data_IF_789351792839
#
_entry.id   IF_789351792839
#
_cell.length_a   1.000
_cell.length_b   1.000
_cell.length_c   1.000
_cell.angle_alpha   90.00
_cell.angle_beta   90.00
_cell.angle_gamma   90.00
#
_symmetry.space_group_name_H-M   'P 1'
#
loop_
_entity.id
_entity.type
_entity.pdbx_description
1 polymer ?
#
# COMPACT_ATOMS: atom_id res chain seq x y z
N UNK A 1 -33.28 59.69 -4.19
CA UNK A 1 -32.74 61.38 -4.94
C UNK A 1 -31.32 61.13 -5.07
N UNK A 2 -30.31 60.76 -4.34
CA UNK A 2 -28.80 61.36 -4.30
C UNK A 2 -28.33 60.08 -6.07
N UNK A 3 -29.09 59.34 -6.06
CA UNK A 3 -28.93 58.79 -8.06
C UNK A 3 -28.75 59.89 -8.48
N UNK A 4 -29.80 60.48 -8.33
CA UNK A 4 -29.81 61.78 -9.90
C UNK A 4 -29.48 62.70 -9.96
N UNK A 5 -28.32 62.61 -8.33
CA UNK A 5 -27.53 63.77 -8.25
C UNK A 5 -26.30 63.89 -9.04
N UNK A 6 -25.81 62.51 -9.03
CA UNK A 6 -24.98 62.11 -9.52
C UNK A 6 -24.57 61.90 -10.88
N UNK A 7 -25.72 61.32 -11.18
CA UNK A 7 -25.64 61.28 -13.31
C UNK A 7 -26.19 62.77 -13.40
N UNK A 8 -26.70 63.40 -12.97
CA UNK A 8 -26.47 64.78 -13.76
C UNK A 8 -25.36 65.55 -13.64
N UNK A 9 -24.55 65.84 -12.22
CA UNK A 9 -22.98 65.79 -12.58
C UNK A 9 -22.42 65.01 -13.62
N UNK A 10 -22.00 64.30 -13.62
CA UNK A 10 -21.58 63.16 -14.39
C UNK A 10 -21.73 63.44 -15.83
N UNK A 11 -22.96 63.65 -16.23
CA UNK A 11 -23.48 64.18 -17.28
C UNK A 11 -22.98 65.45 -18.09
N UNK A 12 -22.65 66.44 -16.71
CA UNK A 12 -21.98 67.91 -17.57
C UNK A 12 -20.69 67.81 -17.53
N UNK A 13 -20.05 67.00 -16.64
CA UNK A 13 -18.37 66.79 -17.09
C UNK A 13 -18.31 65.92 -18.45
N UNK A 14 -19.07 64.90 -18.68
CA UNK A 14 -18.82 63.87 -19.56
C UNK A 14 -18.96 64.77 -20.98
N UNK A 15 -20.02 65.47 -20.85
CA UNK A 15 -20.39 66.40 -22.11
C UNK A 15 -19.49 67.39 -22.41
N UNK A 16 -18.59 67.88 -21.79
CA UNK A 16 -17.60 68.96 -22.34
C UNK A 16 -16.33 67.87 -22.75
N UNK A 17 -16.48 67.05 -22.13
CA UNK A 17 -15.52 65.78 -22.64
C UNK A 17 -15.74 64.98 -23.80
N UNK A 18 -16.90 64.34 -24.37
CA UNK A 18 -17.63 63.77 -25.70
C UNK A 18 -17.49 64.58 -26.30
N UNK A 19 -17.43 66.25 -26.29
CA UNK A 19 -16.78 67.17 -27.91
C UNK A 19 -15.76 66.85 -27.80
N UNK A 20 -14.90 66.98 -27.23
CA UNK A 20 -13.29 67.09 -27.38
C UNK A 20 -12.86 65.61 -27.20
N UNK A 21 -12.95 64.64 -27.30
CA UNK A 21 -12.90 63.47 -27.37
C UNK A 21 -13.31 62.26 -28.57
N UNK A 22 -14.22 62.66 -29.38
CA UNK A 22 -14.64 62.23 -30.66
C UNK A 22 -14.17 62.57 -31.96
N UNK A 23 -13.76 61.32 -32.09
CA UNK A 23 -13.01 61.24 -33.47
C UNK A 23 -13.74 60.80 -34.71
N UNK A 24 -13.70 61.20 -35.65
CA UNK A 24 -14.91 60.91 -37.33
C UNK A 24 -14.63 59.28 -37.12
N UNK A 25 -15.51 58.69 -37.05
CA UNK A 25 -15.41 57.30 -37.65
C UNK A 25 -14.93 56.40 -36.16
N UNK A 26 -15.03 57.32 -35.12
CA UNK A 26 -15.08 56.17 -34.18
C UNK A 26 -16.42 56.04 -33.76
N UNK A 27 -16.63 54.34 -33.15
CA UNK A 27 -17.90 53.93 -32.11
C UNK A 27 -18.02 54.20 -30.88
N UNK A 28 -19.10 54.33 -30.15
CA UNK A 28 -19.03 54.32 -28.36
C UNK A 28 -20.17 53.33 -28.22
N UNK A 29 -20.14 52.62 -26.97
CA UNK A 29 -21.08 51.90 -26.51
C UNK A 29 -22.02 52.59 -25.72
N UNK A 30 -23.11 52.36 -25.46
CA UNK A 30 -23.77 53.03 -24.96
C UNK A 30 -25.02 52.20 -24.93
N UNK A 31 -25.96 52.53 -23.25
CA UNK A 31 -26.62 51.42 -22.67
C UNK A 31 -27.87 52.61 -21.98
N UNK A 32 -28.52 51.92 -21.78
CA UNK A 32 -30.18 52.39 -21.26
C UNK A 32 -30.83 51.63 -20.44
N UNK A 33 -29.66 50.57 -19.56
CA UNK A 33 -29.65 49.59 -18.44
C UNK A 33 -30.70 48.40 -19.06
N UNK A 34 -31.47 48.79 -20.29
CA UNK A 34 -32.24 47.53 -21.04
C UNK A 34 -31.09 46.62 -22.02
N UNK A 35 -30.63 47.61 -22.73
CA UNK A 35 -29.52 47.25 -23.99
C UNK A 35 -28.27 47.82 -24.25
N UNK A 36 -27.45 46.93 -25.18
CA UNK A 36 -26.20 48.23 -25.44
C UNK A 36 -26.15 47.91 -26.52
N UNK A 37 -25.68 49.07 -27.03
CA UNK A 37 -25.61 49.90 -28.70
C UNK A 37 -24.25 50.06 -28.61
N UNK A 38 -23.22 49.83 -30.01
CA UNK A 38 -22.57 50.34 -30.77
C UNK A 38 -23.27 51.15 -31.37
N UNK A 39 -22.57 52.67 -31.47
CA UNK A 39 -23.18 53.62 -32.25
C UNK A 39 -22.15 54.34 -32.67
N UNK A 40 -22.01 54.78 -33.98
CA UNK A 40 -21.17 56.56 -34.16
C UNK A 40 -21.43 57.51 -32.84
N UNK A 41 -20.41 58.34 -33.34
CA UNK A 41 -20.58 59.30 -31.78
C UNK A 41 -21.72 60.28 -32.19
N UNK A 42 -22.22 60.24 -33.27
CA UNK A 42 -23.10 61.85 -33.83
C UNK A 42 -24.31 60.96 -33.02
N UNK A 43 -24.89 60.01 -33.10
CA UNK A 43 -26.04 58.76 -33.12
C UNK A 43 -25.81 58.61 -31.12
N UNK A 44 -24.82 58.44 -30.77
CA UNK A 44 -24.52 58.43 -28.90
C UNK A 44 -24.96 59.84 -28.83
N UNK A 45 -24.46 61.00 -29.29
CA UNK A 45 -24.76 62.13 -28.71
C UNK A 45 -26.18 62.30 -28.74
N UNK A 46 -27.17 62.19 -29.43
CA UNK A 46 -28.45 61.84 -30.12
C UNK A 46 -29.11 61.36 -28.99
N UNK A 47 -28.73 60.11 -28.69
CA UNK A 47 -29.10 58.95 -27.70
C UNK A 47 -29.20 59.31 -26.25
N UNK A 48 -28.20 59.93 -25.92
CA UNK A 48 -27.54 60.56 -24.63
C UNK A 48 -28.50 61.75 -24.43
N UNK A 49 -28.50 62.60 -25.24
CA UNK A 49 -29.04 63.41 -24.91
C UNK A 49 -30.63 63.70 -24.81
N UNK A 50 -31.65 62.72 -25.98
CA UNK A 50 -32.47 62.73 -26.06
C UNK A 50 -33.39 61.90 -25.13
N UNK A 51 -32.69 60.65 -25.35
CA UNK A 51 -33.33 59.53 -24.93
C UNK A 51 -32.90 58.94 -23.67
N UNK A 52 -32.22 59.77 -22.50
CA UNK A 52 -32.20 59.04 -21.73
C UNK A 52 -30.67 57.74 -21.75
N UNK A 53 -29.92 58.13 -22.72
CA UNK A 53 -28.95 56.60 -22.80
C UNK A 53 -27.44 57.48 -22.21
N UNK A 54 -26.99 56.11 -21.62
CA UNK A 54 -25.26 56.54 -21.15
C UNK A 54 -24.51 56.43 -21.93
N UNK A 55 -23.17 56.84 -21.61
CA UNK A 55 -22.04 55.91 -22.27
C UNK A 55 -21.71 54.70 -21.05
N UNK A 56 -21.58 53.13 -21.56
CA UNK A 56 -21.31 51.89 -21.10
C UNK A 56 -19.86 52.66 -20.66
N UNK A 57 -19.94 52.00 -19.61
CA UNK A 57 -18.32 52.00 -18.95
C UNK A 57 -18.34 50.53 -18.46
N UNK A 58 -17.87 49.65 -17.89
CA UNK A 58 -17.07 48.45 -17.58
C UNK A 58 -17.67 48.44 -16.37
N UNK A 59 -16.93 49.13 -15.72
CA UNK A 59 -17.22 49.82 -14.25
C UNK A 59 -18.85 50.11 -13.68
N UNK A 60 -19.42 50.36 -14.41
CA UNK A 60 -20.87 50.40 -14.24
C UNK A 60 -21.97 49.48 -14.59
N UNK A 61 -20.99 48.22 -14.84
CA UNK A 61 -21.87 47.40 -15.28
C UNK A 61 -21.40 45.75 -14.29
N UNK A 62 -19.90 46.54 -13.69
CA UNK A 62 -19.18 45.58 -12.71
C UNK A 62 -19.81 45.99 -11.01
N UNK A 63 -20.60 48.01 -10.92
CA UNK A 63 -21.49 47.79 -9.90
C UNK A 63 -22.88 46.68 -9.79
N UNK A 64 -23.36 47.28 -10.92
CA UNK A 64 -24.73 46.23 -10.99
C UNK A 64 -24.37 44.76 -10.74
N UNK A 65 -23.76 44.14 -11.73
CA UNK A 65 -23.48 42.78 -11.58
C UNK A 65 -22.94 41.67 -10.94
N UNK A 66 -21.53 41.94 -10.73
CA UNK A 66 -20.21 41.39 -9.98
C UNK A 66 -21.14 41.10 -8.26
N UNK A 67 -22.26 42.20 -7.61
CA UNK A 67 -22.10 41.96 -6.21
C UNK A 67 -23.46 40.06 -6.29
N UNK A 68 -24.33 40.38 -7.71
CA UNK A 68 -25.17 39.48 -7.69
C UNK A 68 -24.10 38.56 -8.23
N UNK A 69 -23.10 37.74 -8.78
CA UNK A 69 -22.62 37.26 -9.61
C UNK A 69 -22.02 36.42 -8.96
N UNK A 70 -21.52 37.38 -7.43
CA UNK A 70 -20.68 37.02 -6.79
C UNK A 70 -21.45 35.76 -5.67
N UNK A 71 -22.43 36.75 -5.26
CA UNK A 71 -23.36 35.71 -4.33
C UNK A 71 -24.07 34.44 -4.95
N UNK A 72 -24.22 34.30 -6.10
CA UNK A 72 -25.11 33.79 -6.91
C UNK A 72 -24.21 32.38 -7.19
N UNK A 73 -22.81 32.58 -7.43
CA UNK A 73 -21.79 31.81 -7.70
C UNK A 73 -20.91 30.92 -6.17
N UNK A 74 -20.96 31.67 -5.36
CA UNK A 74 -21.09 30.98 -3.44
C UNK A 74 -22.27 30.51 -3.31
N UNK A 75 -23.64 30.46 -3.65
CA UNK A 75 -24.57 29.79 -3.33
C UNK A 75 -24.90 28.85 -4.09
N UNK A 76 -24.09 28.71 -5.60
CA UNK A 76 -24.52 27.79 -6.39
C UNK A 76 -23.31 26.59 -6.22
N UNK A 77 -22.29 26.90 -6.17
CA UNK A 77 -20.83 26.12 -5.44
C UNK A 77 -21.30 25.13 -4.11
N UNK A 78 -22.30 25.90 -2.61
CA UNK A 78 -22.78 25.19 -1.95
C UNK A 78 -23.55 24.79 -2.29
N UNK A 79 -24.52 24.71 -2.58
CA UNK A 79 -25.82 24.00 -3.29
C UNK A 79 -25.29 22.52 -4.07
N UNK A 80 -23.99 22.66 -4.45
CA UNK A 80 -23.43 21.47 -5.67
C UNK A 80 -24.28 21.71 -6.86
N UNK A 81 -24.55 22.92 -7.48
CA UNK A 81 -25.06 22.93 -8.95
C UNK A 81 -23.90 23.40 -9.51
N UNK A 82 -23.37 22.62 -9.77
CA UNK A 82 -21.86 22.29 -10.56
C UNK A 82 -22.18 23.35 -12.26
N UNK A 83 -22.94 23.13 -12.32
CA UNK A 83 -23.69 23.83 -14.08
C UNK A 83 -23.38 25.68 -13.69
N UNK A 84 -24.26 26.01 -13.12
CA UNK A 84 -24.46 27.26 -12.62
C UNK A 84 -23.39 27.80 -11.47
N UNK A 85 -22.68 27.00 -11.48
CA UNK A 85 -21.33 27.48 -10.38
C UNK A 85 -20.35 27.76 -11.12
N UNK A 86 -19.88 26.77 -12.52
CA UNK A 86 -19.40 26.88 -12.93
C UNK A 86 -19.32 28.34 -14.43
N UNK A 87 -20.66 28.86 -14.58
CA UNK A 87 -21.24 30.04 -15.67
C UNK A 87 -20.93 31.00 -14.90
N UNK A 88 -21.74 30.75 -13.34
CA UNK A 88 -21.39 32.37 -12.51
C UNK A 88 -19.85 32.27 -12.39
N UNK A 89 -18.91 31.53 -12.07
CA UNK A 89 -17.24 32.38 -12.29
C UNK A 89 -16.85 32.76 -13.23
N UNK A 90 -17.15 31.57 -14.18
CA UNK A 90 -16.94 32.48 -15.78
C UNK A 90 -17.24 33.74 -15.87
N UNK A 91 -18.54 34.19 -15.31
CA UNK A 91 -19.03 35.32 -15.83
C UNK A 91 -18.38 36.61 -15.12
N UNK A 92 -17.90 36.31 -13.74
CA UNK A 92 -17.02 36.96 -12.86
C UNK A 92 -15.61 37.40 -13.49
N UNK A 93 -14.71 36.29 -14.08
CA UNK A 93 -14.07 36.71 -14.65
C UNK A 93 -14.40 37.72 -16.12
N UNK A 94 -15.59 37.07 -16.46
CA UNK A 94 -15.46 38.05 -18.06
C UNK A 94 -15.65 39.87 -17.63
N UNK A 95 -16.18 40.20 -16.39
CA UNK A 95 -16.58 41.01 -16.02
C UNK A 95 -15.78 41.80 -15.02
N UNK A 96 -14.35 40.89 -14.82
CA UNK A 96 -13.29 41.50 -13.68
C UNK A 96 -13.60 41.97 -12.40
N UNK A 97 -14.42 41.44 -12.46
CA UNK A 97 -15.28 41.66 -10.70
C UNK A 97 -14.24 41.71 -10.06
N UNK A 98 -12.75 40.80 -10.14
CA UNK A 98 -11.71 40.42 -9.30
C UNK A 98 -10.96 42.28 -8.98
N UNK A 99 -11.27 42.57 -10.05
CA UNK A 99 -10.22 44.18 -10.31
C UNK A 99 -11.46 45.35 -9.81
N UNK A 100 -12.56 45.18 -9.66
CA UNK A 100 -13.96 45.92 -8.99
C UNK A 100 -14.01 46.19 -7.75
N UNK A 101 -13.73 45.43 -7.30
CA UNK A 101 -13.60 44.50 -5.96
C UNK A 101 -12.79 43.33 -5.23
N UNK A 102 -11.67 43.78 -4.85
CA UNK A 102 -10.91 42.64 -4.51
C UNK A 102 -11.52 41.60 -2.63
N UNK A 103 -11.64 42.58 -2.07
CA UNK A 103 -11.87 42.22 -1.04
C UNK A 103 -13.31 41.23 -1.00
N UNK A 104 -14.33 41.25 -2.33
CA UNK A 104 -15.59 40.88 -2.59
C UNK A 104 -15.03 39.47 -3.20
N UNK A 105 -14.29 39.86 -4.16
CA UNK A 105 -14.37 38.85 -5.05
C UNK A 105 -12.74 38.35 -5.28
N UNK A 106 -11.95 37.56 -4.73
CA UNK A 106 -10.59 37.45 -4.77
C UNK A 106 -10.42 36.68 -6.46
N UNK A 107 -8.65 37.02 -7.10
CA UNK A 107 -8.67 36.29 -8.64
C UNK A 107 -8.52 34.87 -8.06
N UNK A 108 -7.93 34.33 -7.14
CA UNK A 108 -7.60 32.85 -6.39
C UNK A 108 -8.56 32.43 -6.23
N UNK A 109 -9.78 32.75 -5.90
CA UNK A 109 -10.90 32.14 -5.21
C UNK A 109 -11.58 32.07 -6.34
N UNK A 110 -11.84 32.88 -7.37
CA UNK A 110 -12.63 32.83 -8.83
C UNK A 110 -12.31 31.31 -9.56
N UNK A 111 -10.43 31.25 -9.77
CA UNK A 111 -10.09 29.86 -10.16
C UNK A 111 -10.20 28.63 -9.43
N UNK A 112 -9.98 29.11 -8.58
CA UNK A 112 -9.82 28.02 -7.49
C UNK A 112 -11.13 27.39 -7.55
N UNK A 113 -12.48 28.13 -7.55
CA UNK A 113 -13.93 27.70 -7.61
C UNK A 113 -14.33 27.24 -8.75
N UNK A 114 -14.25 28.16 -9.82
CA UNK A 114 -14.66 27.65 -11.09
C UNK A 114 -13.89 26.17 -11.65
N UNK A 115 -12.68 25.99 -11.19
CA UNK A 115 -11.53 25.03 -11.89
C UNK A 115 -12.79 23.68 -10.82
N UNK A 116 -12.72 24.17 -9.79
CA UNK A 116 -13.63 22.63 -8.54
C UNK A 116 -14.80 22.36 -8.93
N UNK A 117 -15.75 23.32 -9.90
CA UNK A 117 -16.88 23.20 -10.53
C UNK A 117 -16.61 22.58 -11.76
N UNK A 118 -15.58 22.77 -12.35
CA UNK A 118 -15.78 21.78 -13.84
C UNK A 118 -15.12 20.76 -13.80
N UNK A 119 -14.31 20.23 -12.83
CA UNK A 119 -14.18 18.57 -11.94
C UNK A 119 -14.96 18.23 -11.69
N UNK A 120 -15.71 18.47 -10.85
CA UNK A 120 -17.51 18.06 -10.30
C UNK A 120 -18.13 17.71 -12.10
N UNK A 121 -18.26 18.04 -12.67
CA UNK A 121 -18.67 18.24 -14.21
C UNK A 121 -17.71 16.73 -14.92
N UNK A 122 -16.85 16.56 -14.35
CA UNK A 122 -15.84 15.80 -15.34
C UNK A 122 -15.23 16.72 -16.34
N UNK A 123 -15.45 17.81 -16.25
CA UNK A 123 -14.57 18.93 -17.56
C UNK A 123 -13.31 19.15 -17.47
N UNK A 124 -12.17 18.03 -17.08
CA UNK A 124 -10.63 18.33 -16.89
C UNK A 124 -10.51 19.08 -18.01
N UNK A 125 -10.33 19.09 -19.13
CA UNK A 125 -9.76 19.67 -19.96
C UNK A 125 -10.01 21.45 -19.74
N UNK A 126 -11.15 21.99 -19.30
CA UNK A 126 -11.60 23.32 -19.55
C UNK A 126 -11.60 23.62 -18.25
N UNK A 127 -11.01 22.67 -17.37
CA UNK A 127 -10.51 23.11 -15.03
C UNK A 127 -9.25 23.17 -15.86
N UNK A 128 -8.41 22.29 -16.63
CA UNK A 128 -7.04 22.62 -16.63
C UNK A 128 -7.06 24.02 -17.55
N UNK A 129 -7.24 24.73 -18.29
CA UNK A 129 -7.64 25.97 -19.11
C UNK A 129 -7.71 27.29 -18.12
N UNK A 130 -8.59 27.18 -17.09
CA UNK A 130 -9.19 27.91 -16.42
C UNK A 130 -7.70 27.68 -15.18
N UNK A 131 -7.32 27.09 -14.87
CA UNK A 131 -6.05 26.63 -14.01
C UNK A 131 -4.80 27.27 -14.81
N UNK A 132 -4.42 27.02 -15.82
CA UNK A 132 -3.43 27.21 -16.69
C UNK A 132 -3.63 29.07 -16.55
N UNK A 133 -4.93 29.39 -16.99
CA UNK A 133 -5.10 31.49 -16.93
C UNK A 133 -4.74 31.80 -15.37
N UNK A 134 -5.19 31.26 -14.48
CA UNK A 134 -5.34 31.42 -13.08
C UNK A 134 -3.89 31.41 -12.56
N UNK A 135 -2.99 30.38 -12.89
CA UNK A 135 -1.44 30.38 -12.67
C UNK A 135 -0.31 31.81 -13.40
N UNK A 136 -0.71 31.83 -14.96
CA UNK A 136 -0.23 33.01 -15.24
C UNK A 136 -0.83 34.38 -14.63
N UNK A 137 -2.03 34.65 -13.36
CA UNK A 137 -1.86 35.39 -13.11
C UNK A 137 -1.20 35.52 -11.26
N UNK A 138 -1.68 34.53 -11.01
CA UNK A 138 -1.14 33.70 -9.47
C UNK A 138 -0.02 32.67 -9.70
N UNK A 139 1.17 33.02 -10.02
CA UNK A 139 2.11 31.83 -10.38
C UNK A 139 3.08 30.78 -9.44
N UNK A 140 2.22 31.73 -8.08
CA UNK A 140 3.19 30.59 -6.74
C UNK A 140 1.82 30.25 -5.94
N UNK A 141 0.43 30.14 -6.79
CA UNK A 141 -0.93 29.76 -5.69
C UNK A 141 -0.41 28.72 -5.62
N UNK A 142 -0.21 27.57 -4.42
CA UNK A 142 -0.43 26.28 -4.38
C UNK A 142 -1.73 25.45 -4.90
N UNK A 143 -2.69 26.27 -4.17
CA UNK A 143 -3.94 25.43 -4.03
C UNK A 143 -4.37 25.33 -5.97
N UNK A 144 -4.06 26.48 -6.44
CA UNK A 144 -4.30 26.46 -8.10
C UNK A 144 -3.12 24.79 -8.43
N UNK A 145 -2.30 25.10 -8.19
CA UNK A 145 -1.19 23.91 -8.75
C UNK A 145 -1.65 22.69 -8.51
N UNK A 146 -2.30 22.59 -7.18
CA UNK A 146 -2.43 21.66 -6.93
C UNK A 146 -4.28 20.57 -7.49
N UNK A 147 -4.89 21.76 -7.94
CA UNK A 147 -6.09 21.51 -8.65
C UNK A 147 -5.57 21.31 -10.14
N UNK A 148 -4.79 21.90 -10.46
CA UNK A 148 -4.11 21.76 -11.79
C UNK A 148 -3.52 20.20 -12.16
N UNK A 149 -2.71 19.85 -10.82
CA UNK A 149 -1.97 18.36 -10.98
C UNK A 149 -3.43 17.71 -10.98
N UNK A 150 -4.22 17.70 -9.96
CA UNK A 150 -5.39 16.94 -10.04
C UNK A 150 -6.23 16.81 -11.04
N UNK A 151 -6.33 17.69 -12.35
CA UNK A 151 -6.78 18.06 -13.43
C UNK A 151 -6.00 16.67 -14.38
N UNK A 152 -4.58 17.17 -14.76
CA UNK A 152 -3.34 16.06 -15.46
C UNK A 152 -3.52 14.33 -14.38
N UNK A 153 -4.02 14.45 -13.70
CA UNK A 153 -3.78 13.27 -12.95
C UNK A 153 -5.03 12.17 -13.55
N UNK A 154 -6.46 13.11 -13.72
CA UNK A 154 -7.96 12.43 -14.05
C UNK A 154 -7.43 12.44 -15.73
N UNK A 155 -6.92 13.14 -16.54
CA UNK A 155 -6.59 13.37 -17.78
C UNK A 155 -5.27 12.06 -17.96
N UNK A 156 -5.14 11.42 -16.75
CA UNK A 156 -3.46 10.45 -17.36
C UNK A 156 -2.54 11.04 -18.13
N UNK A 157 -2.39 12.30 -17.64
CA UNK A 157 -1.50 12.83 -18.50
C UNK A 157 -0.04 12.80 -17.24
N UNK A 158 0.70 12.09 -16.88
CA UNK A 158 1.55 11.71 -16.44
C UNK A 158 2.87 12.82 -15.89
N UNK A 159 2.89 12.88 -16.85
CA UNK A 159 4.52 13.89 -17.26
C UNK A 159 3.80 15.00 -16.55
N UNK A 160 3.01 16.00 -17.27
CA UNK A 160 2.52 17.18 -16.63
C UNK A 160 2.04 16.96 -15.12
N UNK A 161 1.35 16.25 -15.03
CA UNK A 161 1.15 15.96 -13.42
C UNK A 161 2.74 16.01 -12.30
N UNK A 162 3.45 15.46 -12.75
CA UNK A 162 4.78 15.23 -12.06
C UNK A 162 5.25 16.59 -11.98
N UNK A 163 5.25 17.66 -13.02
CA UNK A 163 6.08 18.77 -12.96
C UNK A 163 5.00 19.95 -12.17
N UNK A 164 3.94 19.44 -12.33
CA UNK A 164 3.08 20.78 -11.15
C UNK A 164 3.11 20.35 -9.69
N UNK A 165 3.31 18.72 -9.23
CA UNK A 165 3.76 18.48 -8.54
C UNK A 165 4.97 18.71 -7.83
N UNK A 166 6.00 18.71 -8.92
CA UNK A 166 7.48 19.21 -8.22
C UNK A 166 7.63 20.39 -8.41
N UNK A 167 6.78 21.58 -8.74
CA UNK A 167 6.65 23.06 -8.81
C UNK A 167 5.96 23.54 -7.26
N UNK A 168 4.76 22.23 -6.93
CA UNK A 168 4.42 22.19 -5.40
C UNK A 168 5.01 21.99 -4.46
N UNK A 169 6.25 21.25 -4.83
CA UNK A 169 6.94 20.67 -3.31
C UNK A 169 8.36 21.81 -3.65
N UNK A 170 8.77 22.46 -4.53
CA UNK A 170 9.37 23.67 -4.15
C UNK A 170 9.25 24.51 -4.27
N UNK A 171 8.02 24.95 -4.00
CA UNK A 171 7.25 25.97 -3.44
C UNK A 171 7.27 25.75 -1.85
N UNK A 172 7.95 24.05 -1.42
CA UNK A 172 7.75 24.30 0.21
C UNK A 172 6.09 23.64 0.49
N UNK A 173 5.43 23.22 -0.42
CA UNK A 173 4.13 22.32 0.15
C UNK A 173 4.96 21.06 1.08
N UNK A 174 3.90 20.97 2.06
CA UNK A 174 4.24 19.68 2.85
C UNK A 174 2.39 18.85 2.90
N UNK A 175 1.76 19.36 1.58
CA UNK A 175 0.34 18.29 1.51
C UNK A 175 0.81 16.97 1.13
N UNK A 176 0.65 16.34 2.27
CA UNK A 176 0.95 14.54 1.95
C UNK A 176 0.03 14.01 1.27
N UNK A 177 -0.51 14.69 0.69
CA UNK A 177 -1.43 14.08 -0.51
C UNK A 177 -0.77 14.02 -1.94
N UNK A 178 -0.51 15.21 -2.30
CA UNK A 178 0.29 15.58 -2.82
C UNK A 178 1.35 15.17 -3.58
N UNK A 179 2.12 15.14 -2.43
CA UNK A 179 3.23 14.23 -1.87
C UNK A 179 3.03 12.46 -2.55
N UNK A 180 2.37 11.95 -2.09
CA UNK A 180 2.02 10.22 -2.04
C UNK A 180 1.77 10.18 -3.86
N UNK A 181 0.87 11.35 -4.16
CA UNK A 181 0.36 11.34 -5.98
C UNK A 181 1.55 11.76 -7.08
N UNK A 182 2.30 12.73 -6.26
CA UNK A 182 3.62 12.04 -7.21
C UNK A 182 4.82 10.98 -6.73
N UNK A 183 5.24 10.48 -5.86
CA UNK A 183 5.42 9.32 -5.33
C UNK A 183 4.46 8.23 -5.97
N UNK A 184 3.52 8.10 -6.43
CA UNK A 184 2.65 6.99 -7.21
C UNK A 184 3.04 7.28 -8.53
N UNK A 185 3.24 8.42 -9.08
CA UNK A 185 3.45 8.91 -10.23
C UNK A 185 5.00 8.35 -10.92
N UNK A 186 5.98 8.74 -10.01
CA UNK A 186 7.20 8.29 -10.32
C UNK A 186 7.13 6.50 -10.17
N UNK A 187 7.07 5.90 -9.60
CA UNK A 187 6.81 4.12 -8.97
C UNK A 187 6.05 4.07 -10.52
N UNK A 188 4.98 4.87 -11.34
CA UNK A 188 4.39 4.44 -12.49
C UNK A 188 5.05 3.99 -13.62
N UNK A 189 6.14 5.17 -13.55
CA UNK A 189 7.59 5.41 -14.56
C UNK A 189 8.39 4.77 -14.45
N UNK A 190 8.74 3.85 -13.25
CA UNK A 190 9.99 2.91 -13.08
C UNK A 190 10.94 4.19 -12.35
N UNK A 191 10.80 5.33 -12.19
CA UNK A 191 11.57 6.09 -11.82
C UNK A 191 11.86 5.67 -9.70
N UNK A 192 12.21 4.82 -9.68
CA UNK A 192 12.36 4.43 -8.26
C UNK A 192 13.65 5.06 -7.38
N UNK A 193 14.06 6.13 -7.81
CA UNK A 193 15.04 6.84 -7.02
C UNK A 193 14.47 8.09 -6.83
N UNK A 194 13.08 8.63 -7.46
CA UNK A 194 12.85 10.05 -7.71
C UNK A 194 11.60 9.63 -6.47
N UNK A 195 11.16 8.30 -6.47
CA UNK A 195 10.10 7.38 -5.50
C UNK A 195 10.64 7.66 -4.08
N UNK A 196 11.61 6.98 -4.15
CA UNK A 196 12.57 6.93 -2.90
C UNK A 196 12.95 8.02 -2.06
N UNK A 197 12.78 9.31 -3.06
CA UNK A 197 13.28 10.50 -2.42
C UNK A 197 11.95 11.35 -1.75
N UNK A 198 10.64 11.22 -2.63
CA UNK A 198 9.33 12.00 -2.33
C UNK A 198 9.03 11.11 -0.71
N UNK A 199 9.29 9.48 -0.96
CA UNK A 199 8.55 8.54 0.21
C UNK A 199 9.59 9.38 0.98
N UNK A 200 10.89 9.66 1.26
CA UNK A 200 10.99 10.09 2.68
C UNK A 200 11.20 11.43 2.89
N UNK A 201 10.46 12.38 2.08
CA UNK A 201 10.15 13.45 2.66
C UNK A 201 8.52 13.70 3.39
N UNK A 202 8.01 12.31 2.96
CA UNK A 202 6.75 12.26 3.72
C UNK A 202 7.20 12.08 4.62
N UNK A 203 7.87 10.95 4.91
CA UNK A 203 8.27 10.56 6.64
C UNK A 203 8.82 11.41 7.30
N UNK A 204 9.77 12.29 6.86
CA UNK A 204 10.18 13.57 7.20
C UNK A 204 9.35 14.30 7.55
N UNK A 205 8.32 14.65 7.39
CA UNK A 205 6.82 15.39 7.78
C UNK A 205 6.15 14.19 8.92
N UNK A 206 5.67 12.97 8.67
CA UNK A 206 5.11 12.06 9.60
C UNK A 206 5.67 10.90 9.65
N UNK A 207 6.74 10.73 10.42
CA UNK A 207 7.91 10.09 11.11
C UNK A 207 6.61 8.48 10.48
N UNK A 208 5.90 8.60 11.66
CA UNK A 208 5.10 7.20 12.01
C UNK A 208 3.88 7.23 11.25
N UNK A 209 3.83 7.48 9.78
CA UNK A 209 3.43 7.02 8.43
C UNK A 209 3.45 5.78 8.17
N UNK A 210 3.10 4.25 8.45
CA UNK A 210 3.64 3.28 8.81
C UNK A 210 3.09 2.58 7.10
N UNK A 211 2.09 3.45 6.45
CA UNK A 211 1.87 2.67 5.00
C UNK A 211 3.05 3.17 4.01
N UNK A 212 3.85 4.47 4.45
CA UNK A 212 5.11 5.23 3.44
C UNK A 212 5.91 4.62 3.79
N UNK A 213 5.86 3.87 4.92
CA UNK A 213 7.27 3.21 5.69
C UNK A 213 7.31 1.48 4.55
N UNK A 214 5.92 1.42 5.08
CA UNK A 214 5.92 -0.04 4.18
C UNK A 214 5.86 0.03 2.91
N UNK A 215 5.75 0.69 1.39
CA UNK A 215 5.95 0.92 0.54
C UNK A 215 7.09 1.24 0.25
N UNK A 216 8.15 2.37 0.80
CA UNK A 216 9.17 2.85 0.92
C UNK A 216 9.67 1.74 0.97
N UNK A 217 10.26 0.81 1.60
CA UNK A 217 10.47 -0.60 2.20
C UNK A 217 10.31 -1.45 0.49
N UNK A 218 9.28 -1.70 0.37
CA UNK A 218 8.79 -2.40 -0.91
C UNK A 218 10.02 -1.46 -2.35
N UNK A 219 9.72 -0.72 -2.03
CA UNK A 219 10.31 0.27 -3.33
C UNK A 219 12.00 0.13 -2.98
N UNK A 220 12.79 -0.01 -2.16
CA UNK A 220 14.05 -0.23 -1.95
C UNK A 220 14.18 -1.85 -2.42
N UNK A 221 13.32 -2.76 -2.20
CA UNK A 221 13.78 -4.32 -2.70
C UNK A 221 13.60 -4.00 -3.64
N UNK A 222 12.59 -3.53 -4.83
CA UNK A 222 12.39 -3.27 -6.18
C UNK A 222 13.95 -2.57 -6.82
N UNK A 223 14.68 -1.45 -6.19
CA UNK A 223 15.64 -0.91 -6.58
C UNK A 223 17.22 -1.88 -6.51
N UNK A 224 16.97 -2.88 -5.63
CA UNK A 224 17.84 -3.66 -5.28
C UNK A 224 18.48 -3.69 -4.04
N UNK A 225 18.33 -2.26 -3.46
CA UNK A 225 18.81 -2.02 -2.13
C UNK A 225 18.49 -2.40 -0.88
N UNK A 226 18.79 -2.34 -0.02
CA UNK A 226 18.50 -2.92 1.36
C UNK A 226 17.27 -2.16 2.14
N UNK A 227 16.44 -2.73 2.41
CA UNK A 227 15.78 -1.93 3.00
C UNK A 227 15.60 -1.84 4.67
N UNK A 228 16.59 -2.87 5.17
CA UNK A 228 17.10 -3.06 6.98
C UNK A 228 16.89 -1.81 7.48
N UNK A 229 17.37 -0.80 6.85
CA UNK A 229 17.95 0.52 7.91
C UNK A 229 15.82 1.44 7.99
N UNK A 230 15.11 0.84 7.31
CA UNK A 230 13.84 1.17 7.22
C UNK A 230 13.09 0.42 8.51
N UNK A 231 13.33 -1.23 8.64
CA UNK A 231 12.10 -1.45 8.99
C UNK A 231 13.18 -1.56 10.73
N UNK A 232 14.33 -1.42 11.10
CA UNK A 232 15.21 -0.83 11.98
C UNK A 232 14.76 0.54 13.15
N UNK A 233 14.29 1.63 12.04
CA UNK A 233 14.13 2.62 12.65
C UNK A 233 12.65 2.64 12.83
N UNK A 234 11.65 1.76 12.22
CA UNK A 234 10.39 1.42 12.61
C UNK A 234 10.02 0.42 13.75
N UNK A 235 11.37 -0.26 14.39
CA UNK A 235 11.32 -0.70 15.59
C UNK A 235 11.46 -0.41 16.76
N UNK A 236 12.93 0.32 16.09
CA UNK A 236 13.13 1.83 17.35
C UNK A 236 12.59 2.74 17.78
N UNK A 237 11.70 3.02 16.72
CA UNK A 237 10.51 4.20 17.26
C UNK A 237 9.05 3.44 17.86
N UNK A 238 8.99 2.16 18.14
CA UNK A 238 8.16 1.16 18.67
C UNK A 238 8.72 -0.18 19.08
N UNK A 239 9.37 -0.52 19.65
CA UNK A 239 9.36 -1.67 20.30
C UNK A 239 8.98 -2.43 20.58
N UNK A 240 7.69 -2.01 21.06
CA UNK A 240 6.54 -2.50 21.80
C UNK A 240 5.81 -3.24 20.49
N UNK A 241 5.97 -2.62 19.21
CA UNK A 241 5.08 -3.32 18.31
C UNK A 241 5.54 -4.54 17.20
N UNK A 242 4.66 -5.70 17.90
CA UNK A 242 4.89 -6.80 17.76
C UNK A 242 4.99 -7.27 16.04
N UNK A 243 4.25 -6.19 15.49
CA UNK A 243 4.52 -6.61 13.84
C UNK A 243 5.86 -5.86 13.62
N UNK A 244 6.38 -5.11 14.14
CA UNK A 244 7.29 -4.09 13.56
C UNK A 244 8.83 -4.84 13.98
N UNK A 245 8.53 -5.61 14.90
CA UNK A 245 9.85 -6.48 15.38
C UNK A 245 9.89 -7.13 14.40
N UNK A 246 8.78 -8.47 14.58
CA UNK A 246 9.01 -9.71 13.30
C UNK A 246 9.40 -9.34 11.97
N UNK A 247 8.56 -8.19 11.52
CA UNK A 247 9.38 -7.62 10.18
C UNK A 247 10.72 -7.53 10.10
N UNK A 248 11.39 -7.09 11.03
CA UNK A 248 12.77 -6.71 11.55
C UNK A 248 13.70 -7.27 11.36
N UNK A 249 12.71 -8.26 12.37
CA UNK A 249 13.78 -9.70 12.81
C UNK A 249 13.80 -10.69 11.51
N UNK A 250 12.67 -10.87 10.57
CA UNK A 250 12.64 -11.78 9.27
C UNK A 250 13.76 -10.51 8.50
N UNK A 251 14.32 -9.80 8.12
CA UNK A 251 14.67 -9.22 7.14
C UNK A 251 16.43 -9.51 7.90
N UNK A 252 16.69 -9.01 9.21
CA UNK A 252 18.12 -9.40 9.44
C UNK A 252 18.14 -11.45 9.29
N UNK A 253 16.81 -11.86 9.98
CA UNK A 253 17.49 -13.53 9.26
C UNK A 253 17.54 -13.81 7.97
N UNK A 254 17.45 -13.14 6.68
CA UNK A 254 17.12 -13.28 5.93
C UNK A 254 18.56 -12.39 5.19
N UNK A 255 19.43 -11.43 6.24
CA UNK A 255 20.50 -11.07 5.51
C UNK A 255 21.77 -11.93 6.47
N UNK A 256 21.33 -13.37 7.22
CA UNK A 256 22.12 -13.90 8.36
C UNK A 256 22.59 -13.19 9.52
N UNK A 257 21.88 -11.79 10.08
CA UNK A 257 22.40 -11.50 11.11
C UNK A 257 21.15 -11.79 12.49
N UNK A 258 20.91 -13.41 12.37
CA UNK A 258 20.24 -14.20 13.01
C UNK A 258 20.13 -13.73 14.54
N UNK A 259 21.22 -13.61 15.03
CA UNK A 259 21.62 -13.13 16.47
C UNK A 259 20.85 -12.15 16.77
N UNK A 260 21.13 -10.88 16.05
CA UNK A 260 20.60 -9.57 16.52
C UNK A 260 18.59 -9.60 16.28
N UNK A 261 18.51 -10.80 15.40
CA UNK A 261 16.91 -11.28 15.41
C UNK A 261 16.09 -12.00 16.22
N UNK A 262 17.41 -12.69 17.05
CA UNK A 262 16.86 -12.79 18.36
C UNK A 262 16.44 -12.08 19.37
N UNK A 263 17.80 -11.39 19.76
CA UNK A 263 17.77 -10.36 20.54
C UNK A 263 16.59 -9.27 20.55
N UNK A 264 16.03 -8.62 19.24
CA UNK A 264 14.86 -7.84 18.56
C UNK A 264 13.61 -8.90 19.33
N UNK A 265 13.58 -10.06 18.80
CA UNK A 265 12.01 -10.43 19.28
C UNK A 265 11.85 -10.89 21.10
N UNK A 266 13.29 -11.01 21.61
CA UNK A 266 13.31 -11.24 22.95
C UNK A 266 12.77 -10.12 24.16
N UNK A 267 13.06 -8.96 23.37
CA UNK A 267 13.00 -7.87 23.68
C UNK A 267 11.36 -7.65 23.83
N UNK A 268 11.60 -7.53 22.83
CA UNK A 268 9.56 -7.79 22.10
C UNK A 268 8.51 -8.27 22.75
N UNK A 269 9.23 -9.63 23.04
CA UNK A 269 8.54 -11.09 23.89
C UNK A 269 8.21 -10.36 25.51
N UNK A 270 9.03 -9.48 25.71
CA UNK A 270 9.20 -8.81 27.23
C UNK A 270 7.96 -8.04 27.58
N UNK A 271 7.59 -7.06 26.16
CA UNK A 271 6.51 -6.39 26.66
C UNK A 271 5.10 -7.20 26.38
N UNK A 272 5.37 -7.76 25.24
CA UNK A 272 3.76 -8.71 24.93
C UNK A 272 3.96 -10.26 24.73
N UNK A 273 3.81 -10.25 26.30
CA UNK A 273 4.36 -11.90 26.96
C UNK A 273 3.48 -13.23 25.85
N UNK A 274 1.96 -12.59 25.30
CA UNK A 274 0.70 -13.32 24.49
C UNK A 274 1.07 -13.61 23.36
N UNK A 275 1.99 -12.74 22.73
CA UNK A 275 2.28 -12.71 21.29
C UNK A 275 2.34 -13.79 20.40
N UNK A 276 1.43 -14.62 20.41
CA UNK A 276 1.68 -15.77 19.60
C UNK A 276 3.25 -15.29 18.16
N UNK A 277 2.62 -14.64 17.16
CA UNK A 277 3.47 -13.98 16.44
C UNK A 277 5.50 -13.86 16.79
N UNK A 278 5.09 -13.26 17.62
CA UNK A 278 6.61 -13.14 18.02
C UNK A 278 7.35 -14.27 18.94
N UNK A 279 6.36 -15.44 19.24
CA UNK A 279 7.01 -16.55 19.52
C UNK A 279 7.05 -17.69 18.39
N UNK A 280 6.67 -17.25 17.61
CA UNK A 280 6.48 -18.35 16.56
C UNK A 280 8.25 -17.96 15.52
N UNK A 281 8.46 -17.01 15.74
CA UNK A 281 9.39 -15.87 14.53
C UNK A 281 9.92 -16.34 15.72
N UNK A 282 10.69 -16.17 16.92
CA UNK A 282 11.69 -16.53 17.85
C UNK A 282 11.75 -18.12 17.96
N UNK A 283 11.06 -18.91 18.16
CA UNK A 283 11.15 -20.31 17.51
C UNK A 283 11.83 -20.68 16.52
N UNK A 284 11.53 -19.76 15.15
CA UNK A 284 12.25 -19.72 13.97
C UNK A 284 13.57 -19.49 13.94
N UNK A 285 13.96 -18.05 14.84
CA UNK A 285 15.12 -17.77 14.60
C UNK A 285 16.13 -18.38 15.10
N UNK A 286 15.91 -19.21 16.59
CA UNK A 286 16.64 -20.17 17.53
C UNK A 286 16.73 -21.46 16.47
N UNK A 287 15.87 -21.88 15.67
CA UNK A 287 15.88 -22.75 14.38
C UNK A 287 17.13 -22.34 13.44
N UNK A 288 17.07 -21.46 13.12
CA UNK A 288 18.03 -21.36 12.04
C UNK A 288 19.47 -20.81 12.41
N UNK A 289 19.50 -20.04 14.33
CA UNK A 289 20.72 -20.16 14.83
C UNK A 289 21.21 -21.31 15.22
N UNK A 290 20.40 -22.74 14.67
CA UNK A 290 20.87 -23.65 15.51
C UNK A 290 20.90 -24.07 16.95
N UNK A 291 19.72 -23.55 17.68
CA UNK A 291 19.57 -23.09 19.05
C UNK A 291 18.15 -24.01 18.82
N UNK A 292 18.34 -25.11 18.42
CA UNK A 292 16.92 -26.21 18.79
C UNK A 292 16.46 -26.41 20.32
N UNK A 293 17.31 -26.35 21.02
CA UNK A 293 16.97 -26.36 22.49
C UNK A 293 16.32 -25.12 22.61
N UNK A 294 16.38 -24.21 22.43
CA UNK A 294 15.60 -22.40 22.80
C UNK A 294 14.59 -22.88 21.83
N UNK A 295 14.71 -23.19 20.64
CA UNK A 295 13.46 -23.01 19.79
C UNK A 295 12.34 -23.88 20.65
N UNK A 296 12.92 -25.02 20.99
CA UNK A 296 11.75 -26.54 21.61
C UNK A 296 11.08 -25.50 22.94
N UNK A 297 11.78 -24.87 23.74
CA UNK A 297 11.30 -24.42 24.95
C UNK A 297 10.30 -23.25 24.28
N UNK A 298 10.95 -22.02 23.42
CA UNK A 298 9.87 -20.90 23.44
C UNK A 298 8.84 -21.46 22.32
N UNK A 299 8.42 -22.71 21.67
CA UNK A 299 7.80 -23.04 20.82
C UNK A 299 6.75 -24.28 21.81
N UNK A 300 7.17 -24.74 22.80
CA UNK A 300 6.37 -25.52 23.78
C UNK A 300 5.40 -24.14 24.21
N UNK A 301 5.82 -23.11 25.12
CA UNK A 301 5.10 -21.66 25.56
C UNK A 301 4.72 -21.34 24.60
N UNK A 302 4.46 -21.27 23.48
CA UNK A 302 3.56 -21.20 21.98
C UNK A 302 2.21 -22.12 22.12
N UNK A 303 2.94 -23.36 22.51
CA UNK A 303 2.10 -24.35 22.04
C UNK A 303 0.94 -24.40 23.27
N UNK A 304 1.29 -24.04 24.46
CA UNK A 304 0.48 -23.61 25.95
C UNK A 304 -0.85 -22.78 25.33
N UNK A 305 -0.01 -21.34 24.64
CA UNK A 305 -1.11 -20.72 24.34
C UNK A 305 -2.15 -20.96 23.33
N UNK A 306 -1.62 -21.83 22.30
CA UNK A 306 -2.34 -22.03 20.90
C UNK A 306 -2.38 -23.69 20.84
N UNK A 307 -2.92 -24.48 21.73
CA UNK A 307 -3.18 -26.02 21.27
C UNK A 307 -3.64 -26.60 20.29
N UNK A 308 -4.06 -25.62 19.78
CA UNK A 308 -4.77 -26.25 17.93
C UNK A 308 -3.82 -26.12 17.05
N UNK A 309 -2.69 -25.55 17.24
CA UNK A 309 -2.08 -25.16 16.04
C UNK A 309 -1.25 -26.10 15.78
N UNK A 310 -1.12 -26.99 14.77
CA UNK A 310 -0.53 -27.62 14.28
C UNK A 310 1.43 -27.64 13.69
N UNK A 311 0.97 -26.47 13.58
CA UNK A 311 2.50 -25.84 13.30
C UNK A 311 3.28 -25.88 13.96
N UNK A 312 2.99 -25.35 15.31
CA UNK A 312 4.13 -25.39 16.37
C UNK A 312 4.24 -26.01 16.71
N UNK A 313 3.86 -27.46 16.81
CA UNK A 313 3.72 -29.05 17.66
C UNK A 313 4.81 -29.78 16.20
N UNK A 314 4.70 -29.17 14.83
CA UNK A 314 5.21 -29.61 13.66
C UNK A 314 6.73 -28.94 13.88
N UNK A 315 7.13 -28.03 14.32
CA UNK A 315 8.33 -27.29 14.03
C UNK A 315 8.92 -27.96 15.46
N UNK A 316 8.07 -27.93 16.79
CA UNK A 316 8.76 -28.65 17.91
C UNK A 316 9.49 -29.87 17.22
N UNK A 317 8.89 -30.85 16.76
CA UNK A 317 9.00 -32.53 16.31
C UNK A 317 10.28 -31.87 15.31
N UNK A 318 10.51 -31.19 14.34
CA UNK A 318 11.65 -30.30 13.30
C UNK A 318 12.47 -30.30 14.46
N UNK A 319 12.93 -29.49 15.43
CA UNK A 319 14.03 -28.93 16.04
C UNK A 319 14.25 -30.24 16.90
N UNK A 320 13.68 -31.06 17.60
CA UNK A 320 13.61 -32.30 18.22
C UNK A 320 14.53 -33.40 17.19
N UNK A 321 13.99 -33.32 15.88
CA UNK A 321 14.96 -34.28 15.05
C UNK A 321 16.51 -33.85 14.99
N UNK A 322 16.90 -32.65 14.88
CA UNK A 322 17.93 -31.86 14.86
C UNK A 322 18.77 -32.20 16.29
N UNK A 323 18.42 -32.27 16.90
CA UNK A 323 19.16 -33.09 18.05
C UNK A 323 19.16 -34.53 18.42
N UNK A 324 18.45 -34.91 17.43
CA UNK A 324 18.36 -36.71 17.25
C UNK A 324 17.60 -36.93 18.59
N UNK A 325 16.93 -36.31 19.24
CA UNK A 325 15.73 -36.88 19.99
C UNK A 325 14.38 -36.91 19.21
N UNK A 326 14.35 -38.54 18.57
CA UNK A 326 13.75 -38.98 17.68
C UNK A 326 12.39 -39.74 18.43
N UNK A 327 11.98 -39.86 19.78
CA UNK A 327 11.32 -39.76 21.01
C UNK A 327 10.10 -39.16 20.75
N UNK A 328 10.82 -37.07 20.97
CA UNK A 328 10.14 -36.38 21.62
C UNK A 328 9.81 -35.76 20.25
N UNK A 329 10.88 -35.66 19.19
CA UNK A 329 10.09 -35.95 17.80
C UNK A 329 9.13 -36.55 17.17
N UNK A 330 8.43 -37.48 17.90
CA UNK A 330 7.32 -38.80 17.16
C UNK A 330 6.30 -38.49 18.08
N UNK A 331 6.10 -38.28 19.03
CA UNK A 331 4.94 -37.44 19.99
C UNK A 331 4.56 -36.21 19.63
N UNK A 332 5.59 -35.06 19.36
CA UNK A 332 4.96 -33.87 18.55
C UNK A 332 4.40 -34.01 17.51
N UNK A 333 5.08 -35.08 16.91
CA UNK A 333 4.90 -35.15 15.42
C UNK A 333 3.26 -35.91 15.42
N UNK A 334 3.03 -36.68 16.38
CA UNK A 334 2.03 -37.14 15.86
C UNK A 334 1.04 -36.38 16.40
N UNK A 335 1.03 -35.81 17.47
CA UNK A 335 0.41 -34.63 17.92
C UNK A 335 -0.10 -33.82 16.77
N UNK A 336 0.89 -33.33 15.48
CA UNK A 336 0.67 -32.60 14.77
C UNK A 336 -0.54 -33.05 13.66
N UNK A 337 0.38 -34.10 13.24
CA UNK A 337 -0.83 -35.42 12.54
C UNK A 337 -2.32 -35.48 13.81
N UNK A 338 -2.54 -35.37 14.42
CA UNK A 338 -4.06 -35.25 15.45
C UNK A 338 -4.88 -34.43 14.96
N UNK A 339 -4.08 -33.46 15.23
CA UNK A 339 -4.45 -31.36 15.10
C UNK A 339 -4.91 -31.14 13.70
N UNK A 340 -3.99 -31.54 12.84
CA UNK A 340 -3.99 -30.98 11.07
C UNK A 340 -4.88 -32.38 10.88
N UNK A 341 -5.53 -33.69 11.07
CA UNK A 341 -6.36 -34.55 10.55
C UNK A 341 -5.59 -35.02 9.69
N UNK A 342 -4.11 -35.29 10.01
CA UNK A 342 -3.23 -36.22 8.94
C UNK A 342 -3.27 -35.52 7.34
N UNK A 343 -3.16 -34.26 7.83
CA UNK A 343 -2.69 -33.29 6.45
C UNK A 343 -1.53 -33.74 5.69
N UNK A 344 -1.56 -33.34 4.55
CA UNK A 344 -0.35 -33.79 3.49
C UNK A 344 1.04 -33.56 4.22
N UNK A 345 1.30 -32.41 4.84
CA UNK A 345 2.41 -31.38 5.67
C UNK A 345 2.91 -32.10 6.08
N UNK A 346 1.92 -32.98 7.53
CA UNK A 346 2.22 -33.43 9.02
C UNK A 346 2.98 -35.15 8.68
N UNK A 347 2.09 -35.48 7.35
CA UNK A 347 2.52 -36.61 6.86
C UNK A 347 3.90 -36.73 6.02
N UNK A 348 4.22 -35.65 5.67
CA UNK A 348 5.42 -35.38 4.94
C UNK A 348 6.61 -35.54 6.46
N UNK A 349 6.46 -34.91 6.99
CA UNK A 349 7.12 -34.80 8.04
C UNK A 349 7.41 -36.17 9.05
N UNK A 350 6.27 -36.68 9.12
CA UNK A 350 6.55 -38.38 9.61
C UNK A 350 7.11 -38.67 9.05
N UNK A 351 7.08 -38.92 7.92
CA UNK A 351 7.93 -39.55 7.11
C UNK A 351 9.49 -39.00 6.75
N UNK A 352 9.74 -37.81 6.97
CA UNK A 352 10.95 -37.39 7.18
C UNK A 352 11.55 -37.57 8.39
N UNK A 353 10.84 -38.06 9.99
CA UNK A 353 11.21 -38.19 11.31
C UNK A 353 11.94 -39.80 10.96
N UNK A 354 11.47 -40.65 9.95
CA UNK A 354 11.36 -42.14 10.46
C UNK A 354 12.96 -42.07 9.09
N UNK A 355 13.18 -41.21 8.38
CA UNK A 355 13.80 -41.11 6.95
C UNK A 355 15.22 -40.82 7.88
N UNK A 356 15.30 -39.61 8.41
CA UNK A 356 16.25 -39.25 9.61
C UNK A 356 16.57 -40.36 10.94
N UNK A 357 16.00 -41.03 11.34
CA UNK A 357 16.20 -41.54 12.19
C UNK A 357 17.00 -42.85 12.26
N UNK A 358 16.00 -43.37 10.92
CA UNK A 358 16.95 -44.19 10.04
C UNK A 358 18.88 -43.90 9.66
N UNK A 359 18.64 -42.80 9.20
CA UNK A 359 19.65 -42.12 8.75
C UNK A 359 20.87 -42.54 10.08
N UNK A 360 20.55 -41.53 11.08
CA UNK A 360 21.62 -41.35 12.59
C UNK A 360 21.22 -42.92 12.66
N UNK A 361 20.87 -43.89 13.00
CA UNK A 361 21.07 -45.20 13.71
C UNK A 361 21.49 -46.00 13.03
N UNK A 362 21.55 -46.19 11.60
CA UNK A 362 22.08 -47.07 10.42
C UNK A 362 23.78 -47.16 11.15
N UNK A 363 24.14 -48.41 10.98
CA UNK A 363 25.61 -48.81 10.83
C UNK A 363 25.90 -48.54 9.33
N UNK A 364 27.22 -49.42 9.34
CA UNK A 364 27.52 -49.34 7.68
C UNK A 364 26.67 -50.07 6.89
N UNK A 365 25.59 -51.31 7.34
CA UNK A 365 25.43 -52.11 6.54
C UNK A 365 24.02 -52.16 7.42
N UNK A 366 22.63 -51.78 6.09
CA UNK A 366 21.60 -51.66 7.11
C UNK A 366 20.91 -52.95 7.74
N UNK A 367 20.84 -52.65 8.83
CA UNK A 367 19.65 -54.03 9.97
C UNK A 367 18.10 -53.92 9.48
N UNK A 368 18.04 -55.30 9.95
CA UNK A 368 16.10 -55.57 9.53
C UNK A 368 15.17 -54.41 9.85
N UNK A 369 15.77 -54.13 11.18
CA UNK A 369 14.89 -52.93 11.81
C UNK A 369 15.22 -51.66 10.75
N UNK A 370 16.54 -51.56 10.24
CA UNK A 370 16.46 -49.83 9.63
C UNK A 370 15.99 -49.95 8.35
N UNK A 371 15.59 -51.42 7.61
CA UNK A 371 14.17 -51.30 6.49
C UNK A 371 12.95 -51.38 6.69
N UNK A 372 12.68 -51.84 8.06
CA UNK A 372 11.10 -51.83 8.69
C UNK A 372 10.92 -50.17 8.83
N UNK A 373 11.67 -49.14 9.20
CA UNK A 373 11.92 -47.75 9.73
C UNK A 373 12.26 -46.94 8.61
N UNK A 374 13.19 -47.80 7.72
CA UNK A 374 13.03 -47.12 6.16
C UNK A 374 11.44 -47.37 5.47
N UNK A 375 11.31 -48.48 5.20
CA UNK A 375 9.15 -48.75 4.91
C UNK A 375 8.45 -47.89 5.36
N UNK A 376 7.88 -47.61 6.37
CA UNK A 376 7.93 -46.37 7.59
C UNK A 376 7.67 -45.07 6.58
N UNK A 377 8.70 -44.58 6.83
CA UNK A 377 9.18 -43.42 6.51
C UNK A 377 9.13 -43.52 4.95
N UNK A 378 9.09 -43.94 3.86
CA UNK A 378 8.37 -44.62 2.24
C UNK A 378 6.94 -44.39 2.57
N UNK A 379 6.16 -45.23 3.45
CA UNK A 379 4.93 -45.07 3.05
C UNK A 379 4.13 -43.94 4.07
N UNK A 380 4.58 -43.44 4.75
CA UNK A 380 4.04 -41.78 4.86
C UNK A 380 4.39 -40.48 3.80
N UNK A 381 5.78 -40.82 3.36
CA UNK A 381 6.19 -40.10 1.83
C UNK A 381 4.77 -40.16 0.72
N UNK A 382 4.45 -41.66 0.40
CA UNK A 382 3.45 -42.32 -0.59
C UNK A 382 2.15 -41.21 0.11
N UNK A 383 1.86 -41.55 1.10
CA UNK A 383 0.54 -41.35 1.80
C UNK A 383 0.61 -39.03 1.61
N UNK A 384 1.98 -38.93 2.11
CA UNK A 384 1.84 -37.02 1.60
C UNK A 384 1.81 -36.90 0.17
N UNK A 385 2.23 -37.54 -0.59
CA UNK A 385 2.15 -37.62 -2.35
C UNK A 385 0.86 -37.63 -2.76
N UNK A 386 0.42 -38.62 -2.23
CA UNK A 386 -0.99 -38.42 -3.02
C UNK A 386 -1.88 -37.82 -2.08
N UNK A 387 -1.63 -36.22 -1.28
CA UNK A 387 -2.36 -35.81 -0.78
C UNK A 387 -1.75 -34.14 -1.28
N UNK A 388 -0.41 -34.40 -2.60
CA UNK A 388 -0.35 -33.28 -2.76
C UNK A 388 0.79 -32.69 -2.94
N UNK A 389 1.79 -33.69 -1.37
CA UNK A 389 3.06 -32.88 -0.90
C UNK A 389 4.05 -33.98 -1.32
N UNK A 390 4.78 -33.30 -2.25
CA UNK A 390 5.94 -34.07 -2.98
C UNK A 390 7.26 -33.54 -1.95
N UNK A 391 7.31 -32.57 -0.87
CA UNK A 391 8.76 -31.91 -0.70
C UNK A 391 9.79 -33.01 -0.16
N UNK A 392 10.04 -34.07 0.54
CA UNK A 392 10.74 -35.13 0.14
C UNK A 392 10.87 -36.47 -0.99
N UNK A 393 10.44 -36.08 -2.48
CA UNK A 393 10.42 -36.92 -3.41
C UNK A 393 11.92 -37.64 -3.59
N UNK A 394 13.23 -36.80 -3.28
CA UNK A 394 14.24 -36.95 -3.35
C UNK A 394 14.79 -38.48 -2.63
N UNK A 395 14.49 -37.86 -0.96
CA UNK A 395 14.83 -39.20 0.19
C UNK A 395 13.72 -40.34 -0.19
N UNK A 396 12.48 -40.06 -1.04
CA UNK A 396 11.63 -41.22 -1.40
C UNK A 396 11.95 -42.04 -2.21
N UNK A 397 12.69 -42.14 -3.39
CA UNK A 397 13.22 -42.17 -4.16
C UNK A 397 14.57 -42.64 -3.95
N UNK A 398 15.10 -42.69 -2.88
CA UNK A 398 16.93 -42.97 -2.51
C UNK A 398 16.54 -43.65 -1.65
N UNK A 399 15.02 -44.21 -0.85
CA UNK A 399 15.28 -45.64 -0.26
C UNK A 399 14.70 -46.57 -1.19
N UNK A 400 13.94 -46.23 -2.59
CA UNK A 400 13.96 -47.33 -3.21
C UNK A 400 15.29 -47.74 -4.33
N UNK A 401 15.84 -47.21 -4.47
CA UNK A 401 16.85 -46.95 -5.58
C UNK A 401 18.34 -47.49 -5.13
N UNK A 402 18.47 -47.25 -3.57
CA UNK A 402 19.19 -48.32 -2.76
C UNK A 402 18.75 -49.64 -2.28
N UNK A 403 17.35 -50.39 -2.48
CA UNK A 403 17.17 -51.54 -1.81
C UNK A 403 17.16 -51.73 -0.50
N UNK A 404 16.69 -50.29 0.51
CA UNK A 404 16.66 -50.35 1.68
C UNK A 404 14.90 -50.41 2.28
N UNK A 405 14.35 -51.07 1.72
CA UNK A 405 12.96 -51.29 1.54
C UNK A 405 12.73 -52.47 2.49
N UNK A 406 12.17 -52.81 3.71
CA UNK A 406 11.98 -54.10 3.98
C UNK A 406 11.09 -55.22 3.23
N UNK A 407 11.43 -56.06 2.79
CA UNK A 407 10.75 -57.46 0.87
C UNK A 407 10.90 -58.36 1.75
N UNK A 408 10.30 -59.12 0.83
CA UNK A 408 10.36 -60.60 0.59
C UNK A 408 10.70 -61.42 1.67
N UNK A 409 12.29 -61.64 1.13
CA UNK A 409 13.57 -62.15 1.60
C UNK A 409 13.70 -61.62 3.32
N UNK A 410 13.51 -60.89 3.81
CA UNK A 410 13.52 -59.88 5.11
C UNK A 410 12.02 -60.57 6.33
N UNK A 411 11.01 -60.53 5.32
CA UNK A 411 10.08 -61.44 6.03
C UNK A 411 10.21 -62.67 6.09
N UNK A 412 10.54 -63.36 5.05
CA UNK A 412 10.91 -64.59 5.21
C UNK A 412 11.91 -65.35 6.61
N UNK A 413 13.07 -64.22 6.74
CA UNK A 413 13.64 -64.39 7.92
C UNK A 413 13.17 -64.43 9.09
N UNK A 414 12.08 -63.23 9.37
CA UNK A 414 11.34 -63.43 10.48
C UNK A 414 11.12 -64.50 11.63
N UNK A 415 10.57 -64.47 12.93
CA UNK A 415 10.48 -65.48 13.73
C UNK A 415 9.23 -65.68 13.38
N UNK A 416 8.69 -66.80 13.60
CA UNK A 416 7.12 -67.81 13.22
C UNK A 416 5.87 -66.56 14.04
N UNK A 417 6.65 -66.38 15.26
CA UNK A 417 5.12 -65.99 15.92
C UNK A 417 4.90 -64.11 15.29
N UNK A 418 6.08 -63.58 14.95
CA UNK A 418 5.99 -62.32 14.10
C UNK A 418 5.18 -62.65 12.57
N UNK A 419 5.80 -63.39 12.04
CA UNK A 419 5.17 -64.00 10.81
C UNK A 419 3.58 -63.98 11.14
N UNK A 420 3.12 -65.04 12.12
CA UNK A 420 1.81 -65.79 12.82
C UNK A 420 0.80 -63.62 12.96
N UNK A 421 0.96 -62.82 13.41
CA UNK A 421 0.92 -61.38 13.83
C UNK A 421 0.42 -60.99 12.44
N UNK A 422 1.21 -61.04 11.44
CA UNK A 422 1.01 -60.57 9.98
C UNK A 422 1.89 -58.96 10.21
N UNK A 423 2.63 -58.93 11.61
CA UNK A 423 3.25 -57.72 11.42
C UNK A 423 4.38 -57.50 11.88
N UNK A 424 5.14 -56.95 11.25
CA UNK A 424 6.78 -56.91 11.86
C UNK A 424 6.96 -54.90 12.44
N UNK A 425 7.67 -54.94 13.71
CA UNK A 425 8.27 -53.51 14.28
C UNK A 425 9.93 -53.55 14.37
N UNK A 426 10.41 -52.77 14.33
CA UNK A 426 11.31 -52.03 14.61
C UNK A 426 12.23 -52.52 16.14
N UNK A 427 13.10 -53.08 15.88
CA UNK A 427 13.84 -53.36 17.25
C UNK A 427 15.53 -53.07 17.68
N UNK A 428 15.81 -52.98 19.12
CA UNK A 428 17.35 -52.32 19.39
C UNK A 428 16.77 -51.13 19.65
N UNK A 429 17.74 -50.30 20.79
CA UNK A 429 17.71 -49.22 21.46
C UNK A 429 17.59 -48.16 20.53
N UNK A 430 18.06 -48.18 19.42
CA UNK A 430 17.67 -46.84 18.97
C UNK A 430 16.16 -46.49 18.17
N UNK A 431 15.66 -47.78 17.92
CA UNK A 431 14.11 -47.98 17.50
C UNK A 431 13.46 -48.06 18.59
N UNK A 432 13.46 -47.81 20.13
CA UNK A 432 12.40 -48.34 21.11
C UNK A 432 11.23 -47.38 20.99
N UNK A 433 11.49 -46.29 20.58
CA UNK A 433 10.30 -45.00 20.60
C UNK A 433 8.99 -45.52 19.62
N UNK A 434 9.52 -46.07 18.66
CA UNK A 434 9.05 -46.62 17.55
C UNK A 434 8.01 -47.40 17.74
N UNK A 435 6.82 -46.78 17.69
CA UNK A 435 5.37 -47.82 18.35
C UNK A 435 4.67 -48.50 17.42
N UNK A 436 4.76 -47.93 15.98
CA UNK A 436 4.34 -48.29 14.66
C UNK A 436 4.56 -49.88 14.27
N UNK A 437 4.29 -50.60 13.29
CA UNK A 437 4.16 -51.42 13.02
C UNK A 437 4.23 -51.69 11.42
N UNK A 438 4.95 -52.24 10.60
CA UNK A 438 4.73 -52.53 9.12
C UNK A 438 3.99 -53.68 9.16
N UNK A 439 2.79 -53.62 8.56
CA UNK A 439 1.90 -54.56 7.64
C UNK A 439 2.55 -55.09 6.82
N UNK A 440 2.25 -57.10 6.76
CA UNK A 440 2.64 -57.55 5.73
C UNK A 440 2.04 -56.89 4.34
N UNK A 441 2.76 -57.11 3.32
CA UNK A 441 1.83 -56.77 1.65
C UNK A 441 1.78 -57.81 1.42
N UNK A 442 1.24 -58.17 0.25
CA UNK A 442 0.59 -59.08 -0.50
C UNK A 442 1.56 -59.87 -1.17
N UNK A 443 2.93 -59.13 -1.43
CA UNK A 443 3.84 -59.46 -2.39
C UNK A 443 4.65 -60.43 -1.58
N UNK A 444 4.41 -59.72 0.06
CA UNK A 444 5.63 -60.75 1.03
C UNK A 444 5.00 -62.78 1.08
#
# INVERSE_FOLDING_TARGET
MKKYLYAIIFTFILLSGLNAQCKRGEQLRITNDVEIKVVDCREATRLIYNEGWYPYSIEYEQEDRCPQLSSSAAEYYRSSNWELSAQSYSDLMELRCDQWNSDWVSTDDVYLYWSIALQNLGKFEQSEQVLIKGLQELPENTSLMTRLAYAYKKQDKIDEMIIEYERLMDSGSRDIDSLRDLAGAYGKQGRLDEQISVLKKILNIDPNNSSVQSELARVYEDSGEDPLEIFKARFEDNPENASYAVEYAEKLMSNGDTDEAIDVLENTLSYNRDNSMVYMSLGKAYNENSDFEDAVDILEDLHELDKNNFRVTLLISVNSIEMDDFESAFEWGQKSMKISRNNAESLAHMGNLYYKSMQSCRGDNFSRSDKIVASLAYEYFVKAENKGNSKYFKQKNWLEENEVLFGYADWFMTDKDVQASGKVSPSGRCYEWVSESLAKKSDW
#
